data_IF_749377166613
#
_entry.id   IF_749377166613
#
_cell.length_a   1.000
_cell.length_b   1.000
_cell.length_c   1.000
_cell.angle_alpha   90.00
_cell.angle_beta   90.00
_cell.angle_gamma   90.00
#
_symmetry.space_group_name_H-M   'P 1'
#
loop_
_entity.id
_entity.type
_entity.pdbx_description
1 polymer ?
#
# COMPACT_ATOMS: atom_id res chain seq x y z
N UNK A 1 6.63 19.19 -13.66
CA UNK A 1 6.20 17.36 -13.40
C UNK A 1 5.45 16.50 -14.82
N UNK A 2 6.46 15.64 -15.11
CA UNK A 2 6.08 14.83 -16.29
C UNK A 2 4.70 15.04 -16.77
N UNK A 3 4.77 14.63 -18.21
CA UNK A 3 3.27 14.58 -18.92
C UNK A 3 2.40 13.57 -18.34
N UNK A 4 2.90 12.59 -18.20
CA UNK A 4 2.52 10.75 -17.52
C UNK A 4 1.99 10.95 -15.90
N UNK A 5 2.76 11.53 -15.57
CA UNK A 5 2.84 12.32 -14.14
C UNK A 5 1.51 12.82 -14.16
N UNK A 6 1.10 13.95 -14.98
CA UNK A 6 0.13 14.78 -14.46
C UNK A 6 -1.69 14.08 -13.92
N UNK A 7 -1.73 12.86 -14.20
CA UNK A 7 -2.71 12.85 -13.88
C UNK A 7 -3.12 12.37 -11.99
N UNK A 8 -1.72 12.47 -11.28
CA UNK A 8 -1.17 12.04 -10.04
C UNK A 8 -1.30 13.56 -9.36
N UNK A 9 -1.12 14.22 -9.95
CA UNK A 9 -0.98 16.03 -9.50
C UNK A 9 -1.35 16.09 -7.88
N UNK A 10 -3.05 15.80 -7.99
CA UNK A 10 -3.46 15.69 -6.63
C UNK A 10 -3.29 14.62 -5.21
N UNK A 11 -2.33 13.89 -5.21
CA UNK A 11 -1.28 12.80 -4.76
C UNK A 11 -2.05 11.77 -4.62
N UNK A 12 -3.36 11.22 -5.56
CA UNK A 12 -3.76 10.30 -5.95
C UNK A 12 -4.62 10.16 -6.85
N UNK A 13 -5.74 8.88 -7.06
CA UNK A 13 -6.78 9.09 -7.83
C UNK A 13 -7.47 7.90 -7.71
N UNK A 14 -8.94 7.50 -7.46
CA UNK A 14 -9.88 6.30 -7.61
C UNK A 14 -9.63 5.67 -8.48
N UNK A 15 -9.24 4.31 -8.44
CA UNK A 15 -9.24 3.23 -9.48
C UNK A 15 -10.50 2.51 -9.01
N UNK A 16 -11.07 2.17 -10.25
CA UNK A 16 -12.04 1.07 -10.59
C UNK A 16 -11.54 -0.02 -9.74
N UNK A 17 -12.57 -1.25 -9.65
CA UNK A 17 -12.12 -2.69 -9.23
C UNK A 17 -11.37 -3.30 -10.22
N UNK A 18 -11.85 -3.04 -11.81
CA UNK A 18 -10.94 -3.96 -12.69
C UNK A 18 -9.59 -3.53 -13.22
N UNK A 19 -9.43 -1.62 -12.93
CA UNK A 19 -8.05 -1.35 -13.38
C UNK A 19 -7.19 -1.22 -11.87
N UNK A 20 -7.37 -1.62 -10.72
CA UNK A 20 -7.33 -2.27 -9.97
C UNK A 20 -6.45 -3.58 -9.63
N UNK A 21 -7.44 -4.92 -10.16
CA UNK A 21 -6.98 -6.60 -10.25
C UNK A 21 -5.95 -6.38 -11.71
N UNK A 22 -6.44 -5.38 -12.56
CA UNK A 22 -5.60 -5.64 -14.06
C UNK A 22 -3.67 -4.85 -13.81
N UNK A 23 -3.21 -4.38 -12.44
CA UNK A 23 -2.01 -3.61 -12.22
C UNK A 23 -1.22 -5.03 -11.18
N UNK A 24 -0.26 -5.15 -12.20
CA UNK A 24 0.94 -6.40 -11.60
C UNK A 24 1.77 -5.91 -10.95
N UNK A 25 1.22 -5.48 -10.04
CA UNK A 25 2.20 -5.21 -8.45
C UNK A 25 2.70 -6.06 -7.62
N UNK A 26 3.86 -6.27 -7.33
CA UNK A 26 4.91 -7.15 -6.74
C UNK A 26 5.49 -6.71 -5.27
N UNK A 27 4.55 -5.58 -4.77
CA UNK A 27 4.15 -4.82 -3.67
C UNK A 27 3.02 -4.19 -3.38
N UNK A 28 2.79 -4.23 -2.46
CA UNK A 28 1.41 -3.23 -2.58
C UNK A 28 1.60 -2.81 -0.98
N UNK A 29 1.61 -1.28 -1.69
CA UNK A 29 1.77 -0.18 -0.05
C UNK A 29 0.57 0.46 -0.05
N UNK A 30 -0.31 0.32 1.29
CA UNK A 30 -1.28 0.92 2.03
C UNK A 30 -1.05 2.04 2.99
N UNK A 31 -1.65 2.85 3.31
CA UNK A 31 -1.69 3.99 4.77
C UNK A 31 -3.00 3.90 5.62
N UNK A 32 -3.15 2.73 6.09
CA UNK A 32 -4.10 2.10 6.78
C UNK A 32 -3.83 2.64 8.20
N UNK A 33 -4.80 2.84 8.96
CA UNK A 33 -4.63 3.03 10.24
C UNK A 33 -4.33 1.61 10.98
N UNK A 34 -4.05 1.73 12.32
CA UNK A 34 -4.49 -0.03 13.02
C UNK A 34 -5.78 -0.36 12.35
N UNK A 35 -6.60 -0.12 13.12
CA UNK A 35 -8.13 0.19 12.79
C UNK A 35 -8.52 -0.52 11.33
N UNK A 36 -8.42 -0.02 10.77
CA UNK A 36 -8.39 0.03 9.40
C UNK A 36 -8.08 -1.45 8.21
N UNK A 37 -6.59 -1.20 9.18
CA UNK A 37 -6.06 -2.77 8.58
C UNK A 37 -6.29 -3.54 8.28
N UNK A 38 -7.04 -4.41 9.36
CA UNK A 38 -7.86 -6.01 9.17
C UNK A 38 -8.71 -5.73 8.29
N UNK A 39 -9.83 -4.93 8.35
CA UNK A 39 -10.53 -4.30 7.32
C UNK A 39 -10.36 -5.06 5.99
N UNK A 40 -9.01 -4.51 5.51
CA UNK A 40 -8.46 -4.42 3.84
C UNK A 40 -7.98 -5.79 4.08
N UNK A 41 -7.19 -5.95 4.92
CA UNK A 41 -6.88 -7.67 4.40
C UNK A 41 -7.90 -8.91 4.55
N UNK A 42 -8.87 -8.51 5.31
CA UNK A 42 -9.94 -9.68 5.07
C UNK A 42 -10.45 -9.43 3.65
N UNK A 43 -10.63 -7.99 3.13
CA UNK A 43 -11.56 -8.24 1.96
C UNK A 43 -10.38 -8.92 1.00
N UNK A 44 -9.18 -8.66 1.17
CA UNK A 44 -7.75 -8.93 0.49
C UNK A 44 -7.72 -10.68 -0.14
N UNK A 45 -8.67 -11.41 0.96
CA UNK A 45 -8.73 -12.72 0.63
C UNK A 45 -9.70 -13.52 -0.29
N UNK A 46 -10.33 -12.20 -0.67
CA UNK A 46 -11.67 -12.51 -1.92
C UNK A 46 -10.56 -13.35 -2.76
N UNK A 47 -11.18 -13.86 -3.92
CA UNK A 47 -10.56 -14.83 -4.80
C UNK A 47 -10.24 -13.86 -6.00
N UNK A 48 -11.07 -12.20 -5.83
CA UNK A 48 -10.73 -11.48 -7.15
C UNK A 48 -9.25 -10.61 -6.98
N UNK A 49 -9.27 -10.69 -5.51
CA UNK A 49 -7.99 -9.94 -5.40
C UNK A 49 -6.89 -10.60 -5.51
N UNK A 50 -6.85 -12.08 -4.92
CA UNK A 50 -5.93 -13.21 -5.57
C UNK A 50 -5.28 -13.22 -6.86
N UNK A 51 -5.74 -12.55 -7.55
CA UNK A 51 -5.43 -12.49 -9.01
C UNK A 51 -3.32 -11.63 -8.72
N UNK A 52 -3.81 -10.43 -8.10
CA UNK A 52 -2.86 -9.56 -8.01
C UNK A 52 -1.40 -10.32 -6.99
N UNK A 53 -0.21 -9.98 -7.54
CA UNK A 53 0.82 -10.78 -7.71
C UNK A 53 1.31 -9.86 -5.82
N UNK A 54 1.14 -9.22 -5.62
CA UNK A 54 1.40 -8.70 -4.07
C UNK A 54 0.34 -9.14 -3.04
N UNK A 55 -0.93 -9.38 -3.30
CA UNK A 55 -2.05 -9.95 -2.32
C UNK A 55 -1.72 -11.51 -2.25
N UNK A 56 -1.34 -11.92 -3.59
CA UNK A 56 -1.27 -13.35 -2.97
C UNK A 56 -0.36 -14.46 -2.42
N UNK A 57 1.04 -13.33 -2.36
CA UNK A 57 2.13 -13.25 -1.81
C UNK A 57 2.43 -12.93 -0.55
N UNK A 58 1.41 -12.28 -0.04
CA UNK A 58 1.35 -11.96 1.07
C UNK A 58 2.64 -10.28 1.13
N UNK A 59 2.80 -9.55 -0.09
CA UNK A 59 3.73 -8.76 0.09
C UNK A 59 2.89 -7.77 -0.04
N UNK A 60 1.75 -6.93 1.07
CA UNK A 60 1.47 -6.16 1.61
C UNK A 60 2.22 -5.36 2.52
N UNK A 61 2.65 -3.89 2.28
CA UNK A 61 3.19 -3.16 3.59
C UNK A 61 2.16 -1.85 3.65
N UNK A 62 1.90 -1.99 5.08
CA UNK A 62 1.07 -0.88 5.58
C UNK A 62 2.19 0.20 6.26
N UNK A 63 2.21 1.61 5.46
CA UNK A 63 3.05 2.51 6.20
C UNK A 63 1.90 3.32 6.86
N UNK A 64 1.44 3.53 7.94
CA UNK A 64 0.50 4.04 8.77
C UNK A 64 0.16 5.10 8.26
N UNK A 65 -1.12 6.02 8.32
CA UNK A 65 -1.17 7.74 7.92
C UNK A 65 -0.95 8.09 8.82
N UNK A 66 -1.04 7.52 9.94
CA UNK A 66 -0.44 8.35 11.40
C UNK A 66 1.09 8.70 11.55
N UNK A 67 1.77 8.04 10.92
CA UNK A 67 2.67 8.12 11.11
C UNK A 67 3.48 9.08 9.33
N UNK A 68 3.15 8.22 8.53
CA UNK A 68 3.37 8.91 7.68
C UNK A 68 3.18 10.09 6.73
N UNK A 69 1.94 10.61 7.25
CA UNK A 69 1.34 11.98 7.06
C UNK A 69 1.78 13.14 7.63
N UNK A 70 2.23 13.04 8.98
CA UNK A 70 2.44 14.14 9.82
C UNK A 70 3.93 14.79 9.82
N UNK A 71 4.51 14.89 8.72
CA UNK A 71 5.84 15.81 8.63
C UNK A 71 7.14 15.13 9.34
N UNK A 72 7.56 16.22 9.44
CA UNK A 72 9.09 15.01 10.14
C UNK A 72 9.16 14.78 11.13
N UNK A 73 8.14 15.07 12.03
CA UNK A 73 7.80 14.46 13.47
C UNK A 73 7.90 13.29 13.90
N UNK A 74 7.50 12.68 12.72
CA UNK A 74 6.95 11.06 12.89
C UNK A 74 7.37 10.40 11.33
N UNK A 75 8.05 11.05 10.47
CA UNK A 75 8.54 10.26 8.96
C UNK A 75 9.85 9.41 9.79
N UNK A 76 10.93 9.58 10.46
CA UNK A 76 11.70 8.29 10.44
C UNK A 76 11.41 7.23 11.21
N UNK A 77 10.07 7.18 12.14
CA UNK A 77 9.30 6.01 12.61
C UNK A 77 8.95 5.63 11.50
N UNK A 78 8.21 6.07 10.85
CA UNK A 78 7.28 5.55 9.39
C UNK A 78 8.18 4.95 8.45
N UNK A 79 9.14 5.45 8.57
CA UNK A 79 10.61 4.94 7.21
C UNK A 79 11.20 3.48 8.10
N UNK A 80 11.54 3.76 9.63
CA UNK A 80 12.11 2.63 10.37
C UNK A 80 11.17 1.48 10.63
N UNK A 81 9.46 2.01 10.53
CA UNK A 81 8.76 0.59 10.13
C UNK A 81 8.17 0.00 9.20
N UNK A 82 8.78 0.85 7.81
CA UNK A 82 8.96 0.13 6.37
C UNK A 82 10.10 -1.01 6.05
N UNK A 83 10.86 -0.25 7.01
CA UNK A 83 12.56 -0.89 6.47
C UNK A 83 12.18 -2.04 7.29
N UNK A 84 11.23 -2.04 8.52
CA UNK A 84 11.31 -3.58 9.26
C UNK A 84 10.21 -4.45 8.66
N UNK A 85 9.48 -3.91 8.22
CA UNK A 85 8.40 -4.72 7.41
C UNK A 85 9.51 -5.32 6.20
N UNK A 86 10.20 -4.85 5.18
CA UNK A 86 10.86 -4.91 4.30
C UNK A 86 11.32 -6.01 4.41
N UNK A 87 12.02 -6.17 5.52
CA UNK A 87 13.26 -7.16 5.87
C UNK A 87 12.38 -8.62 6.42
N UNK A 88 11.47 -8.22 6.87
CA UNK A 88 10.47 -9.65 7.03
C UNK A 88 10.46 -10.60 5.83
N UNK A 89 9.83 -9.67 5.18
CA UNK A 89 9.51 -10.02 3.57
C UNK A 89 10.76 -10.34 2.67
N UNK A 90 12.13 -10.24 3.16
CA UNK A 90 13.18 -11.09 2.62
C UNK A 90 13.23 -12.50 3.47
N UNK A 91 12.91 -12.50 4.42
CA UNK A 91 13.48 -14.43 4.90
C UNK A 91 12.67 -14.61 4.11
#
# INVERSE_FOLDING_TARGET
MPKNLKKFKDGGTGLSIEAFVAEPANYFFTQMTEAELPSLLERFKEPLYQGIPAIKNNRIINVSRENWNYGPYLVDKAVDDLISQMKNLQL
#
